data_IF_674841307855
#
_entry.id   IF_674841307855
#
_cell.length_a   1.000
_cell.length_b   1.000
_cell.length_c   1.000
_cell.angle_alpha   90.00
_cell.angle_beta   90.00
_cell.angle_gamma   90.00
#
_symmetry.space_group_name_H-M   'P 1'
#
loop_
_entity.id
_entity.type
_entity.pdbx_description
1 polymer ?
#
# COMPACT_ATOMS: atom_id res chain seq x y z
N UNK A 1 -30.64 -13.42 -11.95
CA UNK A 1 -29.99 -13.08 -11.45
C UNK A 1 -28.82 -14.30 -10.56
N UNK A 2 -28.00 -14.42 -11.04
CA UNK A 2 -26.48 -15.09 -10.73
C UNK A 2 -26.77 -14.48 -9.07
N UNK A 3 -25.94 -15.57 -8.08
CA UNK A 3 -25.86 -15.16 -6.65
C UNK A 3 -24.85 -15.88 -5.89
N UNK A 4 -24.04 -14.98 -5.76
CA UNK A 4 -22.54 -15.93 -5.34
C UNK A 4 -22.52 -15.43 -3.83
N UNK A 5 -22.47 -16.96 -3.54
CA UNK A 5 -22.26 -16.75 -1.59
C UNK A 5 -20.54 -17.04 -1.46
N UNK A 6 -19.82 -16.54 -0.43
CA UNK A 6 -18.65 -16.84 -0.10
C UNK A 6 -18.38 -16.65 1.03
N UNK A 7 -17.64 -17.79 1.44
CA UNK A 7 -16.95 -17.46 3.17
C UNK A 7 -16.31 -15.79 3.36
N UNK A 8 -16.44 -15.27 4.68
CA UNK A 8 -15.61 -14.42 4.84
C UNK A 8 -14.27 -14.61 5.49
N UNK A 9 -13.55 -13.89 5.02
CA UNK A 9 -12.28 -14.24 4.94
C UNK A 9 -11.66 -13.16 6.71
N UNK A 10 -11.10 -13.89 7.73
CA UNK A 10 -10.35 -13.13 8.46
C UNK A 10 -9.00 -12.21 8.41
N UNK A 11 -8.93 -11.24 9.02
CA UNK A 11 -6.99 -10.46 8.57
C UNK A 11 -7.13 -9.22 8.67
N UNK A 12 -5.94 -8.60 9.12
CA UNK A 12 -5.21 -7.28 8.66
C UNK A 12 -5.45 -6.92 6.74
N UNK A 13 -5.84 -5.78 6.82
CA UNK A 13 -6.39 -5.65 5.75
C UNK A 13 -4.88 -4.88 4.98
N UNK A 14 -4.61 -5.50 3.80
CA UNK A 14 -2.95 -5.64 3.45
C UNK A 14 -2.89 -5.17 1.68
N UNK A 15 -2.26 -4.01 1.55
CA UNK A 15 -1.51 -4.55 -0.11
C UNK A 15 -0.14 -4.42 -0.21
N UNK A 16 -0.16 -5.23 -1.86
CA UNK A 16 0.89 -5.75 -1.94
C UNK A 16 1.14 -4.81 -3.68
N UNK A 17 1.94 -3.48 -3.89
CA UNK A 17 2.14 -3.75 -5.00
C UNK A 17 3.44 -4.03 -5.52
N UNK A 18 3.87 -4.34 -7.02
CA UNK A 18 5.13 -4.97 -7.35
C UNK A 18 5.06 -4.10 -8.85
N UNK A 19 6.07 -4.53 -9.79
CA UNK A 19 6.34 -4.47 -11.10
C UNK A 19 7.21 -5.39 -11.62
N UNK A 20 6.92 -5.78 -12.77
CA UNK A 20 7.23 -6.95 -13.49
C UNK A 20 7.54 -6.50 -14.93
N UNK A 21 8.91 -7.30 -15.51
CA UNK A 21 9.43 -7.18 -16.30
C UNK A 21 9.55 -9.02 -17.32
N UNK A 22 8.62 -8.87 -17.90
CA UNK A 22 7.81 -10.24 -18.58
C UNK A 22 7.53 -11.34 -17.86
N UNK A 23 6.75 -11.30 -17.24
CA UNK A 23 6.72 -12.33 -16.36
C UNK A 23 7.64 -12.35 -14.80
N UNK A 24 8.70 -11.81 -14.78
CA UNK A 24 9.65 -11.64 -13.56
C UNK A 24 9.54 -10.73 -12.86
N UNK A 25 9.18 -11.20 -11.60
CA UNK A 25 9.17 -9.75 -10.69
C UNK A 25 10.30 -8.70 -10.01
N UNK A 26 10.67 -7.95 -10.66
CA UNK A 26 11.91 -7.19 -10.09
C UNK A 26 11.34 -5.95 -8.99
N UNK A 27 10.44 -5.02 -8.44
CA UNK A 27 10.46 -5.02 -7.59
C UNK A 27 8.88 -5.38 -6.80
N UNK A 28 8.86 -5.20 -5.55
CA UNK A 28 7.65 -5.59 -4.65
C UNK A 28 7.64 -4.31 -3.21
N UNK A 29 6.80 -4.13 -2.85
CA UNK A 29 6.27 -3.39 -1.62
C UNK A 29 5.34 -4.22 -1.02
N UNK A 30 5.05 -4.43 0.39
CA UNK A 30 3.87 -4.60 1.01
C UNK A 30 3.40 -3.91 2.41
N UNK A 31 2.59 -3.19 2.17
CA UNK A 31 1.99 -2.60 3.63
C UNK A 31 0.69 -3.33 3.91
N UNK A 32 0.87 -2.58 5.07
CA UNK A 32 -0.49 -3.16 6.09
C UNK A 32 -1.48 -2.08 7.04
N UNK A 33 -2.69 -2.09 6.71
CA UNK A 33 -3.63 -0.96 6.88
C UNK A 33 -3.46 -0.44 8.50
N UNK A 34 -3.29 0.65 9.00
CA UNK A 34 -3.03 1.10 10.14
C UNK A 34 -4.07 2.01 10.63
N UNK A 35 -4.87 3.05 9.54
CA UNK A 35 -6.28 3.93 9.62
C UNK A 35 -6.95 3.59 8.70
N UNK A 36 -7.88 4.03 8.41
CA UNK A 36 -9.53 3.80 7.36
C UNK A 36 -9.13 4.93 6.92
N UNK A 37 -9.40 5.21 5.37
CA UNK A 37 -9.39 6.54 4.69
C UNK A 37 -11.11 6.29 4.35
N UNK A 38 -11.72 7.37 3.41
CA UNK A 38 -12.82 6.87 2.95
C UNK A 38 -12.99 6.15 1.99
N UNK A 39 -14.29 5.54 1.87
CA UNK A 39 -14.40 3.72 1.34
C UNK A 39 -13.90 2.67 1.52
N UNK A 40 -12.85 2.55 2.70
CA UNK A 40 -12.04 1.92 3.63
C UNK A 40 -10.83 1.92 2.99
N UNK A 41 -10.54 2.80 2.25
CA UNK A 41 -8.71 2.97 1.49
C UNK A 41 -7.97 3.18 2.83
N UNK A 42 -6.63 3.07 2.59
CA UNK A 42 -5.67 2.76 3.41
C UNK A 42 -5.46 4.13 3.34
N UNK A 43 -5.74 4.85 4.77
CA UNK A 43 -5.52 6.03 5.15
C UNK A 43 -3.86 6.00 5.75
N UNK A 44 -3.78 5.16 6.58
CA UNK A 44 -1.88 5.22 7.24
C UNK A 44 -1.41 3.85 7.33
N UNK A 45 -0.32 3.40 6.64
CA UNK A 45 0.47 2.16 6.48
C UNK A 45 1.19 1.94 7.27
N UNK A 46 1.75 0.57 7.41
CA UNK A 46 3.19 -0.02 7.92
C UNK A 46 3.34 -0.96 6.76
N UNK A 47 5.01 -0.74 6.02
CA UNK A 47 5.34 -1.53 5.56
C UNK A 47 5.64 -2.44 6.03
N UNK A 48 5.19 -3.92 5.58
CA UNK A 48 5.74 -5.28 6.59
C UNK A 48 6.33 -6.21 5.33
N UNK A 49 6.73 -7.24 5.64
CA UNK A 49 7.54 -8.29 5.41
C UNK A 49 6.12 -9.81 4.98
N UNK A 50 6.03 -9.61 3.80
CA UNK A 50 5.10 -11.15 3.57
C UNK A 50 6.17 -11.69 2.50
N UNK A 51 6.42 -12.91 3.40
CA UNK A 51 7.11 -13.87 2.22
C UNK A 51 6.38 -14.83 0.90
N UNK A 52 5.41 -15.23 1.65
CA UNK A 52 4.46 -16.03 1.05
C UNK A 52 3.82 -14.94 -0.20
N UNK A 53 3.13 -13.56 -0.20
CA UNK A 53 2.82 -12.71 -0.90
C UNK A 53 3.76 -12.85 -1.82
N UNK A 54 5.42 -12.81 -1.89
CA UNK A 54 6.24 -12.32 -2.98
C UNK A 54 6.13 -13.46 -4.07
N UNK A 55 6.04 -14.87 -3.24
CA UNK A 55 6.37 -15.82 -4.27
C UNK A 55 5.22 -16.34 -5.28
N UNK A 56 3.90 -15.71 -4.24
CA UNK A 56 2.68 -15.89 -5.20
C UNK A 56 2.03 -14.87 -6.04
N UNK A 57 3.23 -13.90 -6.25
CA UNK A 57 3.76 -12.55 -7.15
C UNK A 57 4.17 -13.17 -8.55
N UNK A 58 5.63 -13.69 -7.44
CA UNK A 58 6.64 -14.08 -8.80
C UNK A 58 6.22 -15.37 -9.76
N UNK A 59 5.36 -15.79 -8.96
CA UNK A 59 4.52 -17.48 -10.28
C UNK A 59 3.17 -16.49 -10.92
N UNK A 60 2.61 -15.90 -10.32
CA UNK A 60 1.58 -15.02 -10.65
C UNK A 60 1.97 -14.12 -12.17
N UNK A 61 3.29 -13.40 -12.02
CA UNK A 61 3.95 -12.74 -12.82
C UNK A 61 4.40 -13.68 -14.25
N UNK A 62 5.19 -15.08 -13.54
CA UNK A 62 5.30 -16.35 -14.87
C UNK A 62 4.54 -16.91 -15.35
N UNK A 63 3.38 -17.36 -14.99
CA UNK A 63 2.30 -17.52 -15.14
C UNK A 63 1.49 -16.94 -16.43
N UNK A 64 1.08 -15.71 -15.93
CA UNK A 64 0.56 -14.55 -17.36
C UNK A 64 1.68 -13.94 -17.78
N UNK A 65 2.80 -13.89 -17.90
CA UNK A 65 3.63 -13.38 -18.27
C UNK A 65 4.12 -11.72 -18.58
N UNK A 66 2.91 -11.43 -17.10
CA UNK A 66 3.02 -10.32 -16.86
C UNK A 66 4.25 -8.94 -17.22
N UNK A 67 3.76 -7.88 -17.42
CA UNK A 67 4.56 -6.57 -17.41
C UNK A 67 3.73 -5.40 -17.26
N UNK A 68 4.51 -4.62 -16.61
CA UNK A 68 4.09 -3.70 -15.84
C UNK A 68 3.93 -3.74 -14.47
N UNK A 69 2.89 -2.91 -13.95
CA UNK A 69 2.31 -2.56 -12.37
C UNK A 69 1.40 -3.35 -12.49
N UNK A 70 1.46 -4.24 -11.12
CA UNK A 70 0.36 -4.97 -10.37
C UNK A 70 0.11 -4.77 -9.25
N UNK A 71 -1.17 -4.46 -8.56
CA UNK A 71 -1.42 -4.44 -7.04
C UNK A 71 -2.40 -5.20 -6.42
N UNK A 72 -1.94 -6.01 -5.71
CA UNK A 72 -2.91 -7.11 -4.74
C UNK A 72 -3.33 -6.64 -3.81
N UNK A 73 -4.68 -6.30 -3.27
CA UNK A 73 -5.26 -6.42 -2.14
C UNK A 73 -5.53 -7.67 -1.65
N UNK A 74 -5.28 -7.76 -0.25
CA UNK A 74 -5.64 -8.93 0.54
C UNK A 74 -5.80 -8.57 2.23
N UNK A 75 -6.70 -9.35 2.50
CA UNK A 75 -6.75 -10.28 3.89
C UNK A 75 -5.16 -10.95 4.62
N UNK A 76 -4.93 -10.20 5.39
CA UNK A 76 -3.66 -11.18 5.70
C UNK A 76 -3.65 -12.04 7.16
N UNK A 77 -4.07 -13.42 7.32
CA UNK A 77 -3.93 -14.03 8.97
C UNK A 77 -2.60 -14.09 9.31
N UNK A 78 -2.52 -13.40 10.17
CA UNK A 78 -1.00 -13.42 11.00
C UNK A 78 -0.71 -14.54 11.92
N UNK A 79 -1.70 -15.78 11.85
CA UNK A 79 -1.59 -16.56 13.04
C UNK A 79 -1.05 -17.40 11.49
N UNK A 80 -2.05 -17.81 11.02
CA UNK A 80 -1.62 -18.76 9.81
C UNK A 80 -0.65 -18.49 8.74
N UNK A 81 -0.03 -17.20 8.61
CA UNK A 81 0.79 -16.30 7.67
C UNK A 81 0.24 -16.89 6.02
N UNK A 82 -1.45 -16.63 6.19
CA UNK A 82 -1.66 -16.72 4.94
C UNK A 82 -2.69 -15.54 4.27
N UNK A 83 -2.24 -15.45 3.26
CA UNK A 83 -2.77 -14.02 2.62
C UNK A 83 -4.16 -14.69 1.51
N UNK A 84 -5.39 -13.94 2.35
CA UNK A 84 -6.82 -14.16 1.03
C UNK A 84 -6.78 -12.68 0.18
N UNK A 85 -6.55 -13.46 -1.47
CA UNK A 85 -6.39 -11.94 -1.86
C UNK A 85 -8.40 -11.62 -2.26
N UNK A 86 -8.43 -10.38 -2.61
CA UNK A 86 -9.57 -9.76 -2.56
C UNK A 86 -9.88 -9.08 -3.99
N UNK A 87 -8.74 -8.66 -4.37
CA UNK A 87 -8.82 -7.52 -5.95
C UNK A 87 -7.77 -7.78 -6.25
N UNK A 88 -7.21 -7.33 -7.58
CA UNK A 88 -5.77 -7.24 -8.54
C UNK A 88 -6.38 -5.96 -9.09
N UNK A 89 -5.57 -5.11 -9.00
CA UNK A 89 -4.87 -3.75 -9.66
C UNK A 89 -4.43 -3.89 -10.82
N UNK A 90 -4.17 -3.51 -12.52
CA UNK A 90 -3.15 -3.79 -13.11
C UNK A 90 -2.47 -2.32 -13.55
N UNK A 91 -2.46 -1.88 -12.01
CA UNK A 91 -1.73 -0.46 -11.74
C UNK A 91 -0.53 -0.08 -10.65
N UNK A 92 -0.33 1.12 -9.99
CA UNK A 92 0.28 1.20 -8.89
C UNK A 92 -0.99 1.97 -7.98
N UNK A 93 -0.76 2.34 -6.84
CA UNK A 93 -2.03 2.89 -6.06
C UNK A 93 -0.90 3.03 -4.93
N UNK A 94 -0.87 4.99 -4.76
CA UNK A 94 -0.34 5.50 -4.02
C UNK A 94 1.43 5.40 -3.64
N UNK A 95 1.61 4.83 -4.11
CA UNK A 95 3.46 4.34 -4.07
C UNK A 95 4.59 5.12 -3.07
N UNK A 96 4.24 5.58 -2.36
CA UNK A 96 4.63 6.83 -1.32
C UNK A 96 5.54 6.07 -0.16
N UNK A 97 4.95 5.17 0.13
CA UNK A 97 5.28 4.21 1.53
C UNK A 97 6.22 3.22 0.82
N UNK A 98 6.46 3.16 -0.53
CA UNK A 98 7.30 1.99 -1.18
C UNK A 98 8.41 3.05 -1.11
N UNK A 99 8.67 4.56 -1.66
CA UNK A 99 9.43 5.24 -1.72
C UNK A 99 9.99 5.75 -0.43
N UNK A 100 9.52 5.80 0.31
CA UNK A 100 10.07 6.15 1.72
C UNK A 100 10.46 4.85 2.55
N UNK A 101 9.94 3.39 2.05
CA UNK A 101 11.22 2.16 1.83
C UNK A 101 12.12 1.84 1.45
N UNK A 102 12.71 3.03 0.28
CA UNK A 102 13.87 2.65 -0.54
C UNK A 102 13.18 2.36 -1.83
N UNK A 103 12.30 1.78 -1.82
CA UNK A 103 11.54 1.59 -3.58
C UNK A 103 11.07 2.01 -4.23
N UNK A 104 11.32 3.04 -4.96
CA UNK A 104 10.46 3.86 -5.68
C UNK A 104 9.96 3.20 -6.88
N UNK A 105 8.83 2.21 -6.74
CA UNK A 105 8.09 1.85 -8.02
C UNK A 105 7.88 2.38 -8.93
N UNK A 106 7.39 3.84 -8.93
CA UNK A 106 7.13 4.47 -10.12
C UNK A 106 8.06 4.58 -11.10
N UNK A 107 9.29 5.15 -10.54
CA UNK A 107 10.38 5.40 -11.19
C UNK A 107 10.78 4.17 -11.94
N UNK A 108 11.20 2.62 -11.58
CA UNK A 108 11.09 1.55 -11.77
C UNK A 108 9.62 1.37 -13.16
N UNK A 109 8.60 2.11 -12.73
CA UNK A 109 7.88 1.71 -14.04
C UNK A 109 8.14 2.15 -14.90
N UNK A 110 8.49 3.53 -14.87
CA UNK A 110 8.41 4.80 -15.91
C UNK A 110 10.28 4.16 -16.60
N UNK A 111 11.08 3.71 -15.75
CA UNK A 111 12.25 3.16 -16.91
C UNK A 111 11.99 2.16 -17.63
N UNK A 112 11.22 1.03 -16.63
CA UNK A 112 10.53 -0.09 -17.74
C UNK A 112 10.15 0.42 -18.78
N UNK A 113 8.82 1.55 -18.35
CA UNK A 113 8.45 1.71 -20.00
C UNK A 113 9.23 2.53 -21.08
N UNK A 114 10.36 3.38 -20.63
CA UNK A 114 11.34 3.52 -21.69
C UNK A 114 12.35 2.68 -22.10
N UNK A 115 12.16 1.55 -21.70
CA UNK A 115 12.73 0.21 -22.34
C UNK A 115 14.03 0.16 -21.77
N UNK A 116 14.05 -0.23 -20.85
CA UNK A 116 15.60 -0.34 -19.55
C UNK A 116 15.20 -1.74 -19.25
N UNK A 117 15.79 -2.49 -19.45
CA UNK A 117 15.86 -4.02 -18.94
C UNK A 117 16.50 -3.94 -17.36
N UNK A 118 15.79 -4.64 -16.53
CA UNK A 118 16.01 -4.83 -15.20
C UNK A 118 16.57 -6.52 -15.04
N UNK A 119 16.54 -7.01 -16.29
CA UNK A 119 16.67 -8.66 -16.10
C UNK A 119 18.09 -8.69 -15.05
N UNK A 120 18.90 -8.67 -15.35
CA UNK A 120 20.16 -8.57 -14.44
C UNK A 120 20.66 -8.29 -13.00
N UNK A 121 19.90 -7.28 -12.43
CA UNK A 121 19.11 -7.07 -11.06
C UNK A 121 18.56 -7.63 -10.36
N UNK A 122 18.81 -7.92 -9.13
CA UNK A 122 18.13 -8.13 -8.22
C UNK A 122 16.56 -7.55 -7.96
N UNK A 123 16.12 -8.34 -6.95
CA UNK A 123 14.60 -8.13 -6.89
C UNK A 123 15.09 -7.10 -5.74
N UNK A 124 13.89 -5.78 -5.94
CA UNK A 124 14.27 -4.52 -5.21
C UNK A 124 13.22 -4.81 -4.03
N UNK A 125 13.26 -5.27 -2.85
CA UNK A 125 12.42 -5.28 -1.77
C UNK A 125 12.28 -4.08 -0.96
N UNK A 126 11.00 -3.13 -0.47
CA UNK A 126 10.93 -2.23 0.33
C UNK A 126 11.28 -2.33 1.72
N UNK A 127 11.72 -1.90 2.43
CA UNK A 127 12.22 -1.89 3.99
C UNK A 127 10.47 -2.02 4.76
N UNK A 128 10.71 -2.94 5.58
CA UNK A 128 9.74 -3.12 6.50
C UNK A 128 9.49 -2.29 7.75
N UNK A 129 9.02 -1.88 8.45
CA UNK A 129 8.55 -1.32 9.41
C UNK A 129 8.41 0.07 9.20
N UNK A 130 8.51 0.78 8.15
CA UNK A 130 8.21 2.13 7.84
C UNK A 130 6.70 2.40 8.00
N UNK A 131 6.72 3.78 8.56
CA UNK A 131 5.02 4.21 8.67
C UNK A 131 5.26 5.14 7.93
N UNK A 132 3.96 5.35 6.91
CA UNK A 132 3.33 6.81 6.34
C UNK A 132 1.52 6.90 6.54
N UNK A 133 1.41 8.22 6.59
CA UNK A 133 -0.24 8.53 6.47
C UNK A 133 -0.31 9.57 5.58
N UNK A 134 -1.80 9.99 5.43
CA UNK A 134 -2.53 10.90 5.05
C UNK A 134 -3.15 11.58 5.96
N UNK A 135 -2.94 12.89 6.50
CA UNK A 135 -3.98 13.32 7.34
C UNK A 135 -5.26 13.80 6.92
N UNK A 136 -4.91 14.01 5.67
CA UNK A 136 -6.69 14.45 4.75
C UNK A 136 -7.01 13.11 4.97
N UNK A 137 -6.93 12.00 4.12
CA UNK A 137 -7.34 11.18 4.35
C UNK A 137 -8.23 10.74 5.28
N UNK A 138 -7.32 10.41 6.68
CA UNK A 138 -7.52 9.86 7.55
C UNK A 138 -8.80 10.70 8.03
N UNK A 139 -8.89 12.52 8.21
CA UNK A 139 -9.85 12.89 8.48
C UNK A 139 -11.19 12.84 7.85
N UNK A 140 -10.91 12.85 6.46
CA UNK A 140 -12.39 12.50 5.63
C UNK A 140 -12.75 11.21 5.63
N UNK A 141 -11.60 10.21 6.21
CA UNK A 141 -12.34 8.58 6.18
C UNK A 141 -13.23 8.68 8.04
N UNK A 142 -12.76 9.33 8.68
CA UNK A 142 -13.44 9.60 10.45
C UNK A 142 -14.83 10.15 10.34
N UNK A 143 -14.61 11.40 9.38
CA UNK A 143 -15.58 12.07 9.15
C UNK A 143 -17.04 11.34 8.13
N UNK A 144 -16.69 10.62 7.10
CA UNK A 144 -17.42 9.69 6.87
C UNK A 144 -18.14 8.65 7.64
N UNK A 145 -17.25 8.19 8.40
CA UNK A 145 -17.76 6.98 9.31
C UNK A 145 -18.78 7.52 10.67
N UNK A 146 -18.75 8.77 10.68
CA UNK A 146 -19.71 9.26 11.75
C UNK A 146 -18.79 10.15 13.10
N UNK A 147 -17.51 10.90 12.65
CA UNK A 147 -17.12 10.94 13.74
C UNK A 147 -17.45 12.95 13.89
N UNK A 148 -17.34 12.55 15.44
CA UNK A 148 -17.37 13.98 15.80
C UNK A 148 -16.56 15.53 15.58
N UNK A 149 -16.82 16.59 15.56
CA UNK A 149 -16.00 17.53 15.42
C UNK A 149 -14.70 17.36 16.77
N UNK A 150 -15.38 16.84 17.89
CA UNK A 150 -14.02 16.76 18.75
C UNK A 150 -13.18 15.87 18.41
N UNK A 151 -13.34 14.97 17.71
CA UNK A 151 -12.73 13.39 17.48
C UNK A 151 -12.07 13.72 16.71
N UNK A 152 -12.19 14.71 15.32
CA UNK A 152 -11.57 15.44 14.15
C UNK A 152 -10.51 16.38 14.91
N UNK A 153 -11.00 17.07 15.65
CA UNK A 153 -9.84 18.12 16.32
C UNK A 153 -9.12 17.06 17.09
N UNK A 154 -9.05 16.37 17.64
CA UNK A 154 -8.38 15.51 18.41
C UNK A 154 -7.39 14.54 17.66
N UNK A 155 -8.01 14.46 16.55
CA UNK A 155 -6.83 14.00 15.41
C UNK A 155 -6.21 14.66 14.96
N UNK A 156 -6.65 15.97 14.98
CA UNK A 156 -5.25 17.16 14.27
C UNK A 156 -4.44 17.53 15.16
N UNK A 157 -5.03 17.49 16.80
CA UNK A 157 -4.14 17.65 17.64
C UNK A 157 -3.18 16.14 18.02
N UNK A 158 -3.62 15.49 17.83
CA UNK A 158 -2.29 13.92 17.54
C UNK A 158 -1.48 13.89 16.22
N UNK A 159 -2.12 14.45 15.54
CA UNK A 159 -0.86 14.52 13.58
C UNK A 159 -0.11 15.66 14.39
N UNK A 160 -0.21 16.74 14.56
CA UNK A 160 0.62 18.12 15.51
C UNK A 160 1.83 17.47 16.38
N UNK A 161 1.13 16.42 17.29
CA UNK A 161 1.86 15.78 18.54
C UNK A 161 2.79 14.91 17.93
N UNK A 162 2.79 14.37 16.76
CA UNK A 162 3.09 12.90 16.14
C UNK A 162 2.64 11.66 17.57
N UNK A 163 1.36 11.51 17.21
CA UNK A 163 0.85 10.76 18.53
C UNK A 163 0.13 9.49 17.58
N UNK A 164 -0.58 8.64 18.36
CA UNK A 164 -1.33 7.33 17.87
C UNK A 164 -1.07 7.20 16.37
N UNK A 165 -1.42 7.18 15.64
CA UNK A 165 -0.86 6.94 14.12
C UNK A 165 -0.24 7.66 13.14
N UNK A 166 -0.40 8.91 13.96
CA UNK A 166 1.24 9.37 13.67
C UNK A 166 2.17 9.22 14.04
N UNK A 167 2.45 8.49 14.97
CA UNK A 167 3.70 8.58 15.59
C UNK A 167 4.60 7.93 14.69
N UNK A 168 6.08 8.10 14.70
CA UNK A 168 7.38 8.02 13.66
C UNK A 168 6.67 7.53 12.33
N UNK A 169 5.40 8.08 11.13
CA UNK A 169 4.73 8.62 10.36
C UNK A 169 5.10 9.33 9.53
N UNK A 170 5.32 9.03 8.42
CA UNK A 170 5.56 10.24 7.31
C UNK A 170 4.15 10.79 6.47
N UNK A 171 3.94 11.82 6.41
CA UNK A 171 2.73 12.69 5.65
C UNK A 171 2.89 11.94 3.99
N UNK A 172 2.23 11.45 3.33
CA UNK A 172 2.42 10.67 1.74
C UNK A 172 2.01 11.44 0.65
N UNK A 173 0.55 12.21 1.26
CA UNK A 173 0.09 12.31 0.56
C UNK A 173 -0.22 13.67 0.14
N UNK A 174 -0.02 14.57 1.21
CA UNK A 174 -0.10 16.04 0.83
C UNK A 174 0.93 16.85 1.95
N UNK A 175 2.36 16.37 1.26
CA UNK A 175 3.11 16.83 2.44
C UNK A 175 3.55 18.45 2.69
N UNK A 176 2.67 19.32 2.84
CA UNK A 176 2.45 20.66 3.20
C UNK A 176 3.78 21.27 3.51
N UNK A 177 4.67 20.59 3.96
CA UNK A 177 6.22 21.55 4.57
C UNK A 177 6.99 21.47 3.27
N UNK A 178 6.64 20.45 2.27
CA UNK A 178 7.67 20.49 1.61
C UNK A 178 6.97 20.84 -0.32
N UNK A 179 5.25 21.35 0.44
CA UNK A 179 4.49 22.10 -1.28
C UNK A 179 3.44 22.81 -0.19
N UNK A 180 3.49 23.80 0.69
CA UNK A 180 2.93 24.76 1.31
C UNK A 180 1.45 24.62 0.02
N UNK A 181 1.93 25.22 -1.41
CA UNK A 181 0.64 25.84 -2.25
C UNK A 181 -0.15 24.61 -2.71
N UNK A 182 0.16 23.49 -2.42
CA UNK A 182 -0.43 21.93 -2.22
C UNK A 182 -1.40 21.50 -1.48
N UNK A 183 -1.86 22.45 -0.61
CA UNK A 183 -2.93 22.96 0.86
C UNK A 183 -3.94 24.01 0.32
#
# INVERSE_FOLDING_TARGET
TELVAQAAASGDLSQAQAVFERGRLIAVHCTSQRAEGVGGSQSARLSVDHPAVREHLATLGRALDWHGALVLDYLYDRAEAQPYYIEANPRLVEPMNAVLSGVNLADILAQLSLGRSFAAEPLRVGRFGVRSHSLAATLLGQADGGASRRDLLRLIGQAATRRGVFADSAEDLTPARLDPPSL
#
